data_IF_502312523562
#
_entry.id   IF_502312523562
#
_cell.length_a   1.000
_cell.length_b   1.000
_cell.length_c   1.000
_cell.angle_alpha   90.00
_cell.angle_beta   90.00
_cell.angle_gamma   90.00
#
_symmetry.space_group_name_H-M   'P 1'
#
loop_
_entity.id
_entity.type
_entity.pdbx_description
1 polymer ?
#
# COMPACT_ATOMS: atom_id res chain seq x y z
N UNK A 1 16.83 23.75 7.37
CA UNK A 1 18.09 23.05 8.42
C UNK A 1 18.09 23.48 9.70
N UNK A 2 18.08 22.77 10.80
CA UNK A 2 18.07 23.52 12.14
C UNK A 2 19.67 23.49 12.40
N UNK A 3 19.65 24.96 12.58
CA UNK A 3 21.15 24.99 13.27
C UNK A 3 21.21 24.90 14.75
N UNK A 4 21.82 23.91 14.96
CA UNK A 4 22.24 23.51 16.75
C UNK A 4 23.51 24.05 17.25
N UNK A 5 23.60 24.67 18.19
CA UNK A 5 25.12 25.77 18.41
C UNK A 5 26.33 24.03 19.03
N UNK A 6 27.07 24.08 18.37
CA UNK A 6 28.02 23.29 18.98
C UNK A 6 28.53 23.01 20.50
N UNK A 7 28.48 24.14 20.78
CA UNK A 7 28.67 23.96 22.56
C UNK A 7 27.50 23.26 23.38
N UNK A 8 26.42 22.73 22.72
CA UNK A 8 25.46 21.79 23.11
C UNK A 8 25.36 20.40 23.30
N UNK A 9 26.34 20.11 22.10
CA UNK A 9 26.49 18.26 21.93
C UNK A 9 27.39 17.76 22.97
N UNK A 10 27.89 18.69 23.63
CA UNK A 10 29.02 17.67 24.79
C UNK A 10 28.77 16.91 25.26
N UNK A 11 28.31 15.46 25.35
CA UNK A 11 28.05 14.52 25.95
C UNK A 11 26.53 13.66 25.61
N UNK A 12 25.91 13.20 24.43
CA UNK A 12 24.94 12.43 24.58
C UNK A 12 24.68 11.45 23.30
N UNK A 13 23.82 10.89 23.14
CA UNK A 13 23.44 10.19 22.01
C UNK A 13 23.33 10.67 20.75
N UNK A 14 23.80 9.66 19.67
CA UNK A 14 24.25 10.28 18.30
C UNK A 14 22.46 10.36 17.36
N UNK A 15 22.33 11.77 17.21
CA UNK A 15 20.81 11.71 16.62
C UNK A 15 21.07 11.84 15.43
N UNK A 16 20.25 10.45 14.74
CA UNK A 16 19.93 10.83 13.00
C UNK A 16 18.80 11.01 12.71
N UNK A 17 19.23 12.25 11.52
CA UNK A 17 17.86 12.51 10.53
C UNK A 17 18.23 11.60 9.79
N UNK A 18 16.79 11.02 9.91
CA UNK A 18 15.71 10.58 8.94
C UNK A 18 15.54 10.94 7.21
N UNK A 19 16.15 10.59 6.15
CA UNK A 19 15.58 10.90 4.69
C UNK A 19 15.04 9.93 4.06
N UNK A 20 14.36 10.71 3.64
CA UNK A 20 13.36 10.00 2.73
C UNK A 20 13.84 10.18 1.13
N UNK A 21 14.20 9.09 0.38
CA UNK A 21 14.73 9.35 -1.14
C UNK A 21 13.66 8.54 -1.80
N UNK A 22 13.13 9.26 -2.93
CA UNK A 22 12.66 8.62 -4.05
C UNK A 22 13.27 8.01 -5.45
N UNK A 23 13.45 6.79 -5.60
CA UNK A 23 13.60 6.23 -7.02
C UNK A 23 12.61 6.18 -7.98
N UNK A 24 12.89 6.45 -9.45
CA UNK A 24 12.23 5.89 -10.52
C UNK A 24 11.71 4.75 -10.45
N UNK A 25 10.95 3.79 -10.34
CA UNK A 25 10.54 2.82 -10.73
C UNK A 25 10.92 2.01 -12.14
N UNK A 26 11.60 0.89 -11.81
CA UNK A 26 12.33 0.69 -12.98
C UNK A 26 11.54 -0.88 -13.52
N UNK A 27 11.31 -1.04 -14.50
CA UNK A 27 11.02 -2.68 -14.99
C UNK A 27 12.44 -3.78 -14.74
N UNK A 28 12.56 -4.95 -15.16
CA UNK A 28 13.61 -6.11 -15.30
C UNK A 28 14.46 -5.64 -16.40
N UNK A 29 14.05 -4.70 -17.46
CA UNK A 29 14.96 -4.20 -19.02
C UNK A 29 15.64 -2.88 -17.97
N UNK A 30 15.74 -2.19 -17.15
CA UNK A 30 15.75 -0.55 -16.55
C UNK A 30 14.85 0.32 -17.06
N UNK A 31 13.95 -0.53 -17.99
CA UNK A 31 13.02 0.82 -18.78
C UNK A 31 12.33 1.58 -17.29
N UNK A 32 11.42 2.82 -17.34
CA UNK A 32 10.82 3.64 -16.30
C UNK A 32 9.39 3.12 -16.68
N UNK A 33 8.91 2.10 -15.55
CA UNK A 33 7.62 2.19 -15.40
C UNK A 33 6.66 3.21 -15.54
N UNK A 34 5.77 3.19 -16.26
CA UNK A 34 4.66 4.44 -16.33
C UNK A 34 3.35 4.02 -16.27
N UNK A 35 2.96 4.51 -15.47
CA UNK A 35 1.37 3.89 -15.56
C UNK A 35 0.42 5.40 -15.33
N UNK A 36 -0.86 5.26 -16.52
CA UNK A 36 -1.96 6.06 -16.60
C UNK A 36 -2.30 6.81 -15.97
N UNK A 37 -2.30 8.13 -15.93
CA UNK A 37 -2.66 9.34 -14.77
C UNK A 37 -3.98 8.97 -14.69
N UNK A 38 -4.58 7.90 -13.85
CA UNK A 38 -5.89 7.84 -13.91
C UNK A 38 -5.93 8.15 -12.18
N UNK A 39 -7.71 8.49 -12.20
CA UNK A 39 -8.16 7.95 -10.72
C UNK A 39 -8.28 6.75 -9.99
N UNK A 40 -7.99 5.98 -9.04
CA UNK A 40 -7.91 4.92 -8.75
C UNK A 40 -8.48 4.30 -7.60
N UNK A 41 -9.86 5.91 -7.97
CA UNK A 41 -11.44 5.46 -7.05
C UNK A 41 -12.20 4.24 -7.67
N UNK A 42 -11.84 4.17 -9.19
CA UNK A 42 -12.75 2.68 -9.19
C UNK A 42 -11.83 1.45 -9.40
N UNK A 43 -12.66 0.31 -8.77
CA UNK A 43 -11.60 -0.91 -8.63
C UNK A 43 -11.34 -1.57 -10.06
N UNK A 44 -12.01 -1.25 -10.59
CA UNK A 44 -12.13 -2.04 -11.94
C UNK A 44 -10.43 -1.08 -12.60
N UNK A 45 -10.89 0.48 -12.42
CA UNK A 45 -9.73 1.08 -13.21
C UNK A 45 -8.27 0.98 -12.45
N UNK A 46 -8.71 0.56 -11.06
CA UNK A 46 -7.49 0.29 -9.96
C UNK A 46 -6.40 -1.21 -10.16
N UNK A 47 -7.12 -1.93 -10.43
CA UNK A 47 -6.87 -3.59 -10.85
C UNK A 47 -6.03 -3.52 -12.41
N UNK A 48 -6.95 -3.00 -12.77
CA UNK A 48 -6.24 -2.65 -14.73
C UNK A 48 -4.95 -1.84 -14.41
N UNK A 49 -4.62 -0.83 -13.83
CA UNK A 49 -3.44 -0.13 -13.63
C UNK A 49 -2.28 -0.75 -13.05
N UNK A 50 -2.75 -1.87 -11.70
CA UNK A 50 -2.08 -1.97 -10.93
C UNK A 50 -1.32 -3.63 -11.11
N UNK A 51 -2.71 -4.17 -11.77
CA UNK A 51 -2.10 -5.87 -12.19
C UNK A 51 -0.81 -6.19 -12.64
N UNK A 52 -0.56 -5.68 -13.60
CA UNK A 52 0.75 -5.31 -14.76
C UNK A 52 2.06 -5.18 -13.95
N UNK A 53 2.12 -4.36 -12.92
CA UNK A 53 2.88 -4.06 -11.61
C UNK A 53 3.32 -5.15 -10.96
N UNK A 54 2.39 -6.65 -10.92
CA UNK A 54 2.59 -7.51 -10.14
C UNK A 54 2.33 -8.83 -11.29
N UNK A 55 2.50 -8.34 -12.66
CA UNK A 55 2.39 -9.14 -13.53
C UNK A 55 3.36 -10.32 -13.68
N UNK A 56 3.82 -11.81 -14.10
CA UNK A 56 4.68 -12.17 -14.04
C UNK A 56 5.23 -12.75 -12.96
N UNK A 57 5.29 -12.55 -11.67
CA UNK A 57 5.41 -12.68 -10.32
C UNK A 57 5.06 -14.15 -10.12
N UNK A 58 5.80 -15.37 -10.34
CA UNK A 58 5.93 -16.52 -10.05
C UNK A 58 5.32 -16.42 -8.40
N UNK A 59 5.37 -15.60 -7.43
CA UNK A 59 5.08 -15.56 -6.09
C UNK A 59 4.56 -14.57 -5.66
N UNK A 60 3.78 -14.95 -4.33
CA UNK A 60 3.01 -13.60 -4.01
C UNK A 60 3.54 -12.49 -3.71
N UNK A 61 3.24 -10.94 -4.35
CA UNK A 61 3.50 -9.99 -4.13
C UNK A 61 2.47 -9.26 -3.23
N UNK A 62 2.83 -8.35 -2.26
CA UNK A 62 2.18 -7.61 -1.21
C UNK A 62 2.56 -6.19 -1.64
N UNK A 63 1.69 -5.43 -1.83
CA UNK A 63 2.02 -4.11 -2.13
C UNK A 63 1.18 -2.40 -1.89
N UNK A 64 1.28 -2.01 -1.57
CA UNK A 64 0.83 -0.25 -1.24
C UNK A 64 0.93 0.54 -2.43
N UNK A 65 -0.12 1.11 -2.64
CA UNK A 65 -0.26 2.01 -3.69
C UNK A 65 -0.60 3.40 -2.70
N UNK A 66 0.05 4.70 -2.43
CA UNK A 66 -0.11 6.03 -2.36
C UNK A 66 -0.80 6.61 -3.29
N UNK A 67 -1.48 7.47 -2.43
CA UNK A 67 -2.76 8.04 -3.83
C UNK A 67 -2.61 9.55 -3.55
N UNK A 68 -2.88 10.00 -4.20
CA UNK A 68 -2.96 11.83 -3.82
C UNK A 68 -4.47 12.21 -3.44
N UNK A 69 -4.65 13.79 -3.16
CA UNK A 69 -6.47 13.83 -3.22
C UNK A 69 -7.15 13.80 -4.32
N UNK A 70 -6.39 13.48 -5.50
CA UNK A 70 -7.09 13.20 -6.93
C UNK A 70 -7.07 11.71 -7.34
N UNK A 71 -6.79 10.82 -5.89
CA UNK A 71 -6.93 9.35 -6.16
C UNK A 71 -5.51 9.06 -7.14
N UNK A 72 -4.99 9.46 -7.28
CA UNK A 72 -3.67 9.10 -8.38
C UNK A 72 -2.58 8.53 -8.20
N UNK A 73 -1.35 7.82 -8.27
CA UNK A 73 -0.66 6.76 -7.81
C UNK A 73 0.25 8.13 -8.04
N UNK A 74 1.17 7.62 -6.80
CA UNK A 74 1.97 8.53 -6.28
C UNK A 74 3.29 8.05 -5.96
N UNK A 75 2.91 6.56 -5.23
CA UNK A 75 4.37 6.11 -5.01
C UNK A 75 3.55 4.49 -4.64
N UNK A 76 4.68 3.41 -5.32
CA UNK A 76 4.49 2.09 -4.99
C UNK A 76 5.35 1.25 -4.16
N UNK A 77 4.96 1.07 -3.59
CA UNK A 77 5.69 0.34 -2.59
C UNK A 77 5.60 -1.39 -2.08
N UNK A 78 6.49 -2.34 -2.75
CA UNK A 78 6.61 -3.77 -2.88
C UNK A 78 6.92 -4.10 -1.08
N UNK A 79 5.88 -4.63 -0.19
CA UNK A 79 6.30 -4.83 1.26
C UNK A 79 6.74 -6.37 0.90
N UNK A 80 6.28 -6.89 0.87
CA UNK A 80 6.63 -8.62 0.73
C UNK A 80 6.86 -9.52 -0.96
N UNK A 81 7.83 -10.21 -1.24
CA UNK A 81 8.05 -10.99 -2.11
C UNK A 81 8.01 -12.60 -1.82
N UNK A 82 7.36 -13.73 -1.80
CA UNK A 82 7.27 -14.88 -1.98
C UNK A 82 6.64 -15.69 -1.02
N UNK A 83 7.33 -16.28 0.12
CA UNK A 83 6.32 -16.92 0.81
C UNK A 83 5.86 -16.71 2.40
N UNK A 84 6.12 -15.08 2.54
CA UNK A 84 5.30 -14.38 3.43
C UNK A 84 3.77 -14.49 3.10
N UNK A 85 3.04 -14.89 3.67
CA UNK A 85 1.86 -14.89 4.13
C UNK A 85 1.17 -13.66 4.13
N UNK A 86 -0.36 -13.34 3.82
CA UNK A 86 -1.01 -12.13 4.05
C UNK A 86 -0.32 -11.61 5.36
N UNK A 87 -0.71 -12.93 6.97
CA UNK A 87 -0.13 -13.15 8.00
C UNK A 87 0.75 -12.39 8.82
N UNK A 88 2.34 -12.50 7.59
CA UNK A 88 3.44 -11.84 8.21
C UNK A 88 3.69 -10.42 7.98
N UNK A 89 2.82 -9.30 7.40
CA UNK A 89 2.21 -8.04 7.06
C UNK A 89 1.69 -7.49 8.39
N UNK A 90 2.85 -6.60 8.57
CA UNK A 90 2.59 -5.30 9.78
C UNK A 90 1.77 -4.57 9.42
N UNK A 91 1.42 -3.48 10.38
CA UNK A 91 0.58 -2.42 10.01
C UNK A 91 2.00 -1.07 9.95
N UNK A 92 3.09 -1.31 10.73
CA UNK A 92 3.88 -0.42 10.38
C UNK A 92 4.55 -0.20 9.14
N UNK A 93 4.90 -1.86 8.11
CA UNK A 93 5.29 -1.98 7.04
C UNK A 93 4.43 -1.11 6.08
N UNK A 94 3.07 -1.17 6.12
CA UNK A 94 1.95 -0.13 5.10
C UNK A 94 2.16 0.86 5.54
N UNK A 95 1.78 1.20 6.51
CA UNK A 95 1.64 2.85 6.92
C UNK A 95 2.92 3.90 6.94
N UNK A 96 4.16 3.13 7.80
CA UNK A 96 5.14 4.34 7.45
C UNK A 96 5.81 4.79 6.33
N UNK A 97 5.68 3.90 5.04
CA UNK A 97 6.33 4.63 3.83
C UNK A 97 5.17 5.18 3.08
N UNK A 98 3.77 5.18 3.90
CA UNK A 98 2.41 5.60 3.42
C UNK A 98 2.95 7.08 3.70
N UNK A 99 2.66 7.41 5.13
CA UNK A 99 3.05 8.69 6.00
C UNK A 99 4.19 9.36 5.20
N UNK A 100 5.44 8.81 5.11
CA UNK A 100 6.45 9.43 4.85
C UNK A 100 6.69 10.03 3.28
N UNK A 101 5.32 9.31 2.22
CA UNK A 101 5.26 9.91 0.83
C UNK A 101 4.33 11.55 0.67
N UNK A 102 4.80 12.51 0.80
CA UNK A 102 4.25 13.37 0.64
C UNK A 102 3.40 13.40 -0.22
N UNK A 103 2.25 14.27 0.16
CA UNK A 103 1.10 14.73 -0.65
C UNK A 103 -0.09 13.15 -0.92
N UNK A 104 0.54 11.80 0.35
CA UNK A 104 -0.49 10.65 0.45
C UNK A 104 -1.39 11.17 0.86
N UNK A 105 -3.03 10.80 0.76
CA UNK A 105 -4.02 11.11 1.70
C UNK A 105 -4.85 9.70 1.65
N UNK A 106 -4.50 8.80 0.67
CA UNK A 106 -5.24 7.86 0.38
C UNK A 106 -4.45 6.35 0.07
N UNK A 107 -4.60 5.26 0.84
CA UNK A 107 -4.09 4.08 0.02
C UNK A 107 -5.16 2.94 -0.86
N UNK A 108 -4.30 2.37 -1.50
CA UNK A 108 -4.37 1.00 -1.93
C UNK A 108 -3.79 -0.17 -1.55
N UNK A 109 -4.14 -1.07 -1.17
CA UNK A 109 -3.48 -2.31 -0.97
C UNK A 109 -3.73 -3.27 -1.77
N UNK A 110 -2.76 -3.98 -2.56
CA UNK A 110 -2.89 -4.95 -3.99
C UNK A 110 -1.83 -6.28 -3.72
N UNK A 111 -2.46 -7.39 -3.74
CA UNK A 111 -1.41 -8.82 -3.56
C UNK A 111 -1.95 -9.21 -5.03
N UNK A 112 -1.16 -10.14 -5.37
CA UNK A 112 -1.58 -11.72 -6.43
C UNK A 112 -1.59 -12.71 -6.00
N UNK A 113 -2.20 -13.44 -6.18
CA UNK A 113 -2.21 -15.06 -6.23
C UNK A 113 -1.66 -15.94 -6.93
N UNK A 114 -0.34 -16.28 -7.05
CA UNK A 114 -0.10 -17.03 -7.77
C UNK A 114 -0.91 -18.13 -8.47
N UNK A 115 -2.06 -18.85 -7.55
CA UNK A 115 -2.82 -19.61 -8.53
C UNK A 115 -3.59 -19.10 -9.98
N UNK A 116 -3.49 -18.10 -9.99
CA UNK A 116 -4.48 -17.23 -10.71
C UNK A 116 -5.73 -17.09 -10.06
N UNK A 117 -6.34 -17.54 -8.89
CA UNK A 117 -7.82 -17.47 -8.57
C UNK A 117 -7.99 -16.42 -7.60
N UNK A 118 -8.64 -15.19 -7.84
CA UNK A 118 -8.41 -14.02 -6.85
C UNK A 118 -9.14 -14.11 -5.82
N UNK A 119 -9.88 -15.34 -5.29
CA UNK A 119 -10.80 -15.41 -4.17
C UNK A 119 -9.81 -15.15 -2.53
N UNK A 120 -10.42 -14.35 -1.85
CA UNK A 120 -9.85 -14.01 -0.89
C UNK A 120 -9.92 -14.72 0.34
N UNK A 121 -8.68 -14.92 0.68
CA UNK A 121 -8.23 -16.38 2.31
C UNK A 121 -8.81 -15.45 3.73
N UNK A 122 -9.19 -16.06 4.11
CA UNK A 122 -9.26 -15.91 6.08
C UNK A 122 -8.52 -14.94 6.27
N UNK A 123 -7.07 -14.90 6.11
CA UNK A 123 -5.87 -14.16 6.70
C UNK A 123 -6.23 -12.82 5.36
N UNK A 124 -6.47 -12.34 4.41
CA UNK A 124 -6.58 -11.75 4.08
C UNK A 124 -7.52 -10.53 4.28
N UNK A 125 -8.93 -11.19 4.72
CA UNK A 125 -9.70 -10.79 5.51
C UNK A 125 -9.85 -10.26 6.55
N UNK A 126 -8.94 -10.77 7.44
CA UNK A 126 -8.47 -9.94 8.98
C UNK A 126 -7.46 -9.28 8.46
N UNK A 127 -6.66 -9.35 7.35
CA UNK A 127 -5.41 -8.17 7.29
C UNK A 127 -6.29 -7.22 6.97
N UNK A 128 -7.52 -7.37 6.14
CA UNK A 128 -8.35 -5.92 5.34
C UNK A 128 -8.64 -4.99 6.17
N UNK A 129 -9.47 -6.02 7.22
CA UNK A 129 -10.06 -4.92 8.65
C UNK A 129 -8.71 -4.72 9.48
N UNK A 130 -8.11 -4.75 9.74
CA UNK A 130 -6.79 -4.78 10.73
C UNK A 130 -6.63 -3.23 10.03
N UNK A 131 -6.19 -2.85 8.86
CA UNK A 131 -5.70 -1.94 7.90
C UNK A 131 -6.86 -1.28 8.04
N UNK A 132 -8.01 -1.13 7.27
CA UNK A 132 -9.01 -0.37 7.60
C UNK A 132 -8.94 0.58 8.97
N UNK A 133 -9.53 0.05 10.06
CA UNK A 133 -9.07 0.39 11.47
C UNK A 133 -7.96 1.02 11.60
N UNK A 134 -6.73 1.00 11.40
CA UNK A 134 -5.60 2.13 11.12
C UNK A 134 -5.54 2.88 10.55
N UNK A 135 -6.04 2.72 9.39
CA UNK A 135 -6.62 3.57 8.39
C UNK A 135 -7.44 4.96 9.27
N UNK A 136 -8.20 4.45 9.31
CA UNK A 136 -8.97 5.59 9.94
C UNK A 136 -8.52 6.34 11.27
N UNK A 137 -8.08 5.83 12.55
CA UNK A 137 -7.14 6.11 13.97
C UNK A 137 -5.96 7.35 12.53
N UNK A 138 -5.17 7.02 11.84
CA UNK A 138 -4.56 7.45 10.72
C UNK A 138 -4.66 8.57 10.40
N UNK A 139 -6.17 9.17 10.00
CA UNK A 139 -6.88 9.95 8.58
C UNK A 139 -6.43 9.82 7.22
N UNK A 140 -5.76 8.30 7.15
CA UNK A 140 -5.26 7.69 5.70
C UNK A 140 -6.28 6.57 5.53
N UNK A 141 -7.44 7.20 4.69
CA UNK A 141 -8.15 6.34 4.39
C UNK A 141 -7.68 4.92 3.26
N UNK A 142 -7.88 3.65 3.86
CA UNK A 142 -7.79 2.45 2.65
C UNK A 142 -8.83 2.83 2.13
N UNK A 143 -8.86 2.85 0.68
CA UNK A 143 -9.55 2.75 -0.62
C UNK A 143 -10.38 1.43 -1.07
N UNK A 144 -9.25 0.47 -1.00
CA UNK A 144 -9.81 -0.72 -1.47
C UNK A 144 -8.49 -1.56 -1.26
N UNK A 145 -9.23 -2.88 -0.80
CA UNK A 145 -7.47 -4.29 -0.84
C UNK A 145 -8.29 -4.67 -2.17
N UNK A 146 -6.73 -5.29 -2.82
CA UNK A 146 -7.19 -5.81 -4.65
C UNK A 146 -6.26 -7.04 -4.35
N UNK A 147 -6.89 -7.96 -4.47
CA UNK A 147 -6.98 -9.22 -4.85
C UNK A 147 -6.24 -9.44 -6.53
N UNK A 148 -5.35 -9.54 -7.07
CA UNK A 148 -5.24 -9.75 -8.60
C UNK A 148 -5.03 -11.22 -8.73
N UNK A 149 -5.70 -11.91 -10.00
CA UNK A 149 -5.58 -13.26 -10.30
C UNK A 149 -4.90 -13.45 -11.84
N UNK A 150 -5.22 -14.30 -12.79
CA UNK A 150 -5.14 -14.28 -14.17
C UNK A 150 -5.94 -13.73 -15.22
N UNK A 151 -6.06 -13.74 -15.91
CA UNK A 151 -6.45 -13.09 -17.49
C UNK A 151 -7.55 -11.99 -16.55
N UNK A 152 -6.78 -10.97 -15.94
CA UNK A 152 -7.53 -9.51 -15.46
C UNK A 152 -8.36 -9.63 -14.79
N UNK A 153 -8.12 -10.72 -13.31
CA UNK A 153 -9.33 -11.37 -12.83
C UNK A 153 -9.23 -10.43 -11.46
N UNK A 154 -9.59 -9.99 -10.91
CA UNK A 154 -9.60 -9.04 -9.65
C UNK A 154 -10.97 -9.39 -8.42
N UNK A 155 -10.59 -9.32 -6.94
CA UNK A 155 -11.30 -9.23 -6.27
C UNK A 155 -10.76 -7.96 -5.49
N UNK A 156 -12.02 -7.26 -4.84
CA UNK A 156 -12.09 -5.77 -4.20
C UNK A 156 -12.79 -5.74 -2.90
N UNK A 157 -12.41 -5.79 -1.84
CA UNK A 157 -12.72 -6.24 -0.81
C UNK A 157 -14.17 -5.02 -0.78
N UNK A 158 -13.29 -3.59 -1.33
CA UNK A 158 -14.92 -2.75 -1.23
C UNK A 158 -16.16 -3.05 -1.97
N UNK A 159 -16.14 -3.52 -3.56
CA UNK A 159 -17.31 -3.92 -4.45
C UNK A 159 -18.02 -5.62 -3.71
N UNK A 160 -16.98 -5.91 -3.16
CA UNK A 160 -17.87 -6.81 -1.50
C UNK A 160 -18.23 -6.44 -0.71
N UNK A 161 -18.53 -4.89 -0.58
CA UNK A 161 -19.19 -4.21 0.33
C UNK A 161 -18.39 -4.50 2.05
N UNK A 162 -17.19 -5.66 2.17
CA UNK A 162 -16.76 -5.87 3.35
C UNK A 162 -15.95 -4.63 3.52
N UNK A 163 -15.05 -4.22 3.21
CA UNK A 163 -14.12 -2.71 3.80
C UNK A 163 -15.66 -1.79 4.25
N UNK A 164 -16.29 -1.37 3.87
CA UNK A 164 -17.13 -0.54 4.02
C UNK A 164 -18.23 -0.64 5.97
N UNK A 165 -18.41 -2.30 5.63
CA UNK A 165 -19.52 -2.63 6.87
C UNK A 165 -18.42 -2.85 8.03
N UNK A 166 -17.04 -2.52 7.90
CA UNK A 166 -16.10 -2.91 9.18
C UNK A 166 -15.73 -1.16 9.75
N UNK A 167 -15.92 -0.31 8.94
CA UNK A 167 -15.75 1.10 9.40
C UNK A 167 -16.40 1.57 9.92
N UNK A 168 -18.18 1.35 9.65
CA UNK A 168 -19.38 1.15 10.67
C UNK A 168 -19.73 0.64 11.85
N UNK A 169 -18.52 -0.65 12.06
CA UNK A 169 -18.56 -1.20 13.56
C UNK A 169 -17.54 -0.18 14.51
N UNK A 170 -17.00 0.64 13.94
CA UNK A 170 -15.96 1.52 15.09
C UNK A 170 -17.08 2.19 15.85
N UNK A 171 -16.63 2.49 17.33
CA UNK A 171 -16.88 2.66 18.33
C UNK A 171 -16.09 4.34 18.14
N UNK A 172 -17.37 4.92 17.78
CA UNK A 172 -17.38 6.22 18.18
C UNK A 172 -16.83 6.31 19.66
N UNK A 173 -16.18 7.18 20.11
CA UNK A 173 -15.80 7.78 21.50
C UNK A 173 -16.02 8.82 21.07
#
# INVERSE_FOLDING_TARGET
>A
MLHIPHDSLQRGHRVREFVCTYRTLRDDQGQTVRVPTLALSDPRIAAATLAPLLANEAVEIFAVACLSTKHRLLAWYVLSRGTRSSTSISLPDVFVPACLTPGTTALLVVHNHPSGDPTPSPEDARLTLRLAQAADVLDLPLLDHLIVGDGGRYFSFREAGTLTAQIAGGVRV
#
